data_IF_516516716755
#
_entry.id   IF_516516716755
#
_cell.length_a   1.000
_cell.length_b   1.000
_cell.length_c   1.000
_cell.angle_alpha   90.00
_cell.angle_beta   90.00
_cell.angle_gamma   90.00
#
_symmetry.space_group_name_H-M   'P 1'
#
loop_
_entity.id
_entity.type
_entity.pdbx_description
1 polymer ?
#
# COMPACT_ATOMS: atom_id res chain seq x y z
N UNK A 1 -22.12 18.53 -0.65
CA UNK A 1 -20.53 18.95 0.15
C UNK A 1 -19.56 19.39 -0.70
N UNK A 2 -18.97 20.73 -0.92
CA UNK A 2 -18.34 21.45 -1.81
C UNK A 2 -16.61 20.36 -1.66
N UNK A 3 -16.07 20.24 -3.19
CA UNK A 3 -14.97 20.02 -2.75
C UNK A 3 -13.41 20.40 -1.69
N UNK A 4 -13.65 21.56 -1.90
CA UNK A 4 -13.27 22.36 -0.27
C UNK A 4 -12.89 21.73 0.44
N UNK A 5 -14.58 21.72 1.13
CA UNK A 5 -14.96 20.84 2.58
C UNK A 5 -14.55 19.47 2.27
N UNK A 6 -14.70 18.50 1.49
CA UNK A 6 -14.31 17.65 1.42
C UNK A 6 -12.93 17.41 2.21
N UNK A 7 -11.92 17.86 1.35
CA UNK A 7 -10.79 17.90 1.44
C UNK A 7 -10.21 18.45 2.93
N UNK A 8 -10.36 19.77 3.06
CA UNK A 8 -10.46 19.94 4.72
C UNK A 8 -10.75 19.43 6.02
N UNK A 9 -11.09 18.43 5.80
CA UNK A 9 -11.42 17.29 6.62
C UNK A 9 -11.04 16.48 6.94
N UNK A 10 -10.19 16.06 5.57
CA UNK A 10 -9.74 14.64 5.41
C UNK A 10 -8.38 14.83 5.00
N UNK A 11 -7.62 16.03 5.08
CA UNK A 11 -6.28 16.30 4.57
C UNK A 11 -5.33 15.90 5.04
N UNK A 12 -5.27 15.43 6.72
CA UNK A 12 -4.43 14.86 7.60
C UNK A 12 -4.24 13.41 7.27
N UNK A 13 -5.42 12.45 6.80
CA UNK A 13 -5.60 11.09 6.75
C UNK A 13 -4.99 10.97 5.08
N UNK A 14 -5.16 11.46 4.16
CA UNK A 14 -4.96 11.86 3.04
C UNK A 14 -3.62 11.84 3.01
N UNK A 15 -2.99 13.27 3.54
CA UNK A 15 -0.98 12.90 3.18
C UNK A 15 -0.68 11.84 4.00
N UNK A 16 -1.28 11.43 5.41
CA UNK A 16 -0.90 10.14 5.95
C UNK A 16 -0.69 8.70 4.97
N UNK A 17 -1.86 8.58 4.67
CA UNK A 17 -1.65 7.45 3.14
C UNK A 17 -0.69 7.51 2.47
N UNK A 18 -1.17 8.85 1.54
CA UNK A 18 -0.05 9.44 0.48
C UNK A 18 1.29 8.99 0.85
N UNK A 19 2.13 9.56 2.11
CA UNK A 19 3.16 9.67 1.89
C UNK A 19 3.66 8.00 2.40
N UNK A 20 2.43 7.25 2.80
CA UNK A 20 2.77 5.82 3.67
C UNK A 20 2.89 5.10 1.91
N UNK A 21 2.11 5.08 1.07
CA UNK A 21 2.25 4.40 -0.22
C UNK A 21 3.01 5.26 -1.29
N UNK A 22 3.70 6.58 -0.63
CA UNK A 22 4.92 6.71 -1.58
C UNK A 22 5.81 6.49 -0.80
N UNK A 23 6.14 5.95 0.60
CA UNK A 23 7.10 5.23 0.73
C UNK A 23 7.83 3.68 -0.04
N UNK A 24 6.28 3.25 0.42
CA UNK A 24 5.99 1.78 -0.07
C UNK A 24 6.52 1.32 -0.95
N UNK A 25 6.02 2.03 -1.89
CA UNK A 25 6.50 1.55 -3.01
C UNK A 25 7.23 2.70 -4.06
N UNK A 26 7.24 3.76 -3.84
CA UNK A 26 9.16 3.78 -3.50
C UNK A 26 10.14 3.12 -3.38
N UNK A 27 10.12 2.17 -2.01
CA UNK A 27 11.26 1.68 -1.69
C UNK A 27 11.23 0.19 -2.05
N UNK A 28 9.94 -0.32 -2.49
CA UNK A 28 9.58 -1.37 -3.58
C UNK A 28 10.77 -1.39 -5.18
N UNK A 29 10.66 -0.05 -5.53
CA UNK A 29 11.07 0.52 -6.94
C UNK A 29 12.82 0.30 -7.15
N UNK A 30 12.74 0.83 -5.76
CA UNK A 30 14.39 1.00 -5.49
C UNK A 30 15.47 -0.37 -4.93
N UNK A 31 14.33 -0.89 -3.89
CA UNK A 31 15.05 -2.30 -3.70
C UNK A 31 14.89 -2.72 -5.13
N UNK A 32 14.02 -2.96 -6.01
CA UNK A 32 14.31 -4.06 -7.06
C UNK A 32 15.44 -3.31 -8.35
N UNK A 33 15.62 -2.30 -8.12
CA UNK A 33 16.28 -2.03 -8.80
C UNK A 33 17.92 -2.21 -7.97
N UNK A 34 18.12 -2.21 -6.87
CA UNK A 34 19.10 -2.79 -6.43
C UNK A 34 19.48 -4.18 -6.76
N UNK A 35 18.49 -5.14 -5.87
CA UNK A 35 18.27 -6.38 -6.44
C UNK A 35 18.93 -6.67 -7.81
N UNK A 36 18.12 -6.38 -8.98
CA UNK A 36 18.73 -6.43 -10.44
C UNK A 36 20.48 -6.09 -11.28
N UNK A 37 21.19 -5.14 -9.40
CA UNK A 37 22.46 -5.27 -9.75
C UNK A 37 23.08 -6.29 -9.25
N UNK A 38 22.08 -7.22 -8.62
CA UNK A 38 22.99 -8.35 -7.74
C UNK A 38 22.70 -9.40 -7.90
N UNK A 39 21.77 -9.74 -9.07
CA UNK A 39 21.11 -11.38 -9.37
C UNK A 39 20.16 -11.17 -10.95
N UNK A 40 19.71 -12.29 -11.45
CA UNK A 40 19.33 -12.35 -12.19
C UNK A 40 18.10 -11.98 -12.11
N UNK A 41 16.72 -11.30 -13.40
CA UNK A 41 15.92 -11.41 -13.46
C UNK A 41 14.63 -12.00 -12.63
N UNK A 42 14.46 -13.56 -13.20
CA UNK A 42 14.05 -14.01 -11.87
C UNK A 42 13.93 -14.40 -10.36
N UNK A 43 15.43 -13.83 -10.36
CA UNK A 43 15.99 -13.69 -8.69
C UNK A 43 15.42 -12.30 -8.31
N UNK A 44 15.31 -11.42 -8.83
CA UNK A 44 14.50 -9.86 -8.54
C UNK A 44 12.69 -10.12 -8.65
N UNK A 45 12.27 -10.94 -9.34
CA UNK A 45 10.52 -11.48 -9.09
C UNK A 45 10.72 -12.25 -7.65
N UNK A 46 11.68 -12.85 -7.57
CA UNK A 46 11.48 -14.18 -6.30
C UNK A 46 11.34 -13.15 -5.12
N UNK A 47 12.91 -12.36 -4.98
CA UNK A 47 13.15 -11.53 -3.95
C UNK A 47 12.25 -10.12 -3.22
N UNK A 48 11.59 -9.10 -4.50
CA UNK A 48 10.20 -8.68 -4.32
C UNK A 48 9.02 -9.88 -4.15
N UNK A 49 8.89 -10.93 -4.00
CA UNK A 49 8.20 -11.94 -3.14
C UNK A 49 8.60 -11.84 -2.37
N UNK A 50 9.12 -12.01 -1.64
CA UNK A 50 9.89 -12.12 0.07
C UNK A 50 9.49 -11.02 0.74
N UNK A 51 10.00 -9.37 -0.15
CA UNK A 51 9.78 -8.34 0.86
C UNK A 51 8.27 -7.98 0.93
N UNK A 52 7.49 -8.45 -0.07
CA UNK A 52 5.59 -8.07 0.04
C UNK A 52 4.73 -8.91 1.13
N UNK A 53 5.80 -10.28 1.10
CA UNK A 53 5.12 -11.34 2.22
C UNK A 53 5.88 -10.72 3.40
N UNK A 54 7.38 -10.43 3.94
CA UNK A 54 7.46 -9.98 4.66
C UNK A 54 6.51 -8.36 5.30
N UNK A 55 6.56 -8.03 4.63
CA UNK A 55 5.10 -6.40 4.77
C UNK A 55 4.10 -6.68 5.26
N UNK A 56 3.20 -7.88 4.93
CA UNK A 56 2.40 -8.79 5.37
C UNK A 56 2.60 -9.39 7.23
N UNK A 57 3.80 -9.65 7.22
CA UNK A 57 4.07 -10.27 8.39
C UNK A 57 4.27 -8.62 9.28
N UNK A 58 4.72 -7.70 9.19
CA UNK A 58 5.15 -6.49 9.80
C UNK A 58 3.52 -6.16 10.17
N UNK A 59 2.23 -6.11 8.99
CA UNK A 59 1.11 -5.36 9.21
C UNK A 59 0.46 -6.21 10.21
N UNK A 60 0.55 -7.59 10.45
CA UNK A 60 -0.10 -8.55 11.27
C UNK A 60 0.71 -7.92 12.92
N UNK A 61 2.27 -8.03 12.95
CA UNK A 61 2.77 -7.78 14.11
C UNK A 61 2.10 -6.56 14.51
N UNK A 62 2.20 -5.45 14.34
CA UNK A 62 1.53 -4.24 14.47
C UNK A 62 0.46 -4.44 15.51
N UNK A 63 -0.51 -5.11 15.05
CA UNK A 63 -2.22 -5.55 15.78
C UNK A 63 -1.64 -6.03 17.12
N UNK A 64 -0.65 -7.33 16.65
CA UNK A 64 -0.27 -8.26 18.09
C UNK A 64 0.55 -7.16 19.02
N UNK A 65 1.59 -5.96 18.94
CA UNK A 65 2.52 -5.44 19.28
C UNK A 65 1.61 -4.43 20.17
N UNK A 66 0.54 -3.62 19.20
CA UNK A 66 -0.31 -2.68 19.76
C UNK A 66 -1.20 -3.51 21.24
N UNK A 67 -1.62 -4.42 21.36
CA UNK A 67 -2.86 -5.22 22.06
C UNK A 67 -1.71 -5.21 23.21
N UNK A 68 -0.86 -5.71 23.42
CA UNK A 68 0.39 -5.95 24.51
C UNK A 68 1.39 -4.94 25.09
N UNK A 69 1.33 -3.71 23.97
CA UNK A 69 1.95 -2.58 24.28
C UNK A 69 0.93 -1.04 25.10
N UNK A 70 -0.45 -1.42 25.05
CA UNK A 70 -1.24 -0.58 25.10
C UNK A 70 -1.26 0.19 26.47
N UNK A 71 -0.17 0.47 26.72
CA UNK A 71 -0.04 1.66 27.53
C UNK A 71 0.46 2.55 26.37
N UNK A 72 0.19 4.15 26.86
CA UNK A 72 0.18 5.22 25.47
C UNK A 72 2.28 5.41 25.57
N UNK A 73 2.96 5.88 26.67
CA UNK A 73 4.33 5.99 26.47
C UNK A 73 4.95 5.34 25.56
N UNK A 74 4.52 3.89 25.91
CA UNK A 74 5.31 2.55 25.08
C UNK A 74 5.38 2.35 23.35
N UNK A 75 3.93 2.89 22.93
CA UNK A 75 3.74 3.62 21.44
C UNK A 75 4.57 4.35 21.25
N UNK A 76 4.85 5.57 21.95
CA UNK A 76 4.97 6.83 21.22
C UNK A 76 6.84 6.92 20.97
N UNK A 77 7.77 5.55 21.44
CA UNK A 77 8.52 5.06 21.68
C UNK A 77 8.93 4.03 20.50
N UNK A 78 8.08 3.31 20.05
CA UNK A 78 7.87 2.03 19.55
C UNK A 78 7.86 2.55 17.62
N UNK A 79 7.22 3.27 17.29
CA UNK A 79 6.99 3.85 16.04
C UNK A 79 8.30 4.58 15.48
N UNK A 80 8.55 5.68 16.05
CA UNK A 80 10.28 6.45 15.71
C UNK A 80 11.69 5.32 16.01
N UNK A 81 11.60 4.31 16.88
CA UNK A 81 12.08 2.89 16.68
C UNK A 81 12.38 2.34 15.53
N UNK A 82 11.15 1.76 15.17
CA UNK A 82 10.80 1.19 13.85
C UNK A 82 11.14 2.24 12.35
N UNK A 83 10.82 3.59 12.50
CA UNK A 83 11.57 4.56 11.58
C UNK A 83 13.49 4.11 11.67
N UNK A 84 13.71 4.32 12.69
CA UNK A 84 15.02 4.50 12.66
C UNK A 84 15.64 2.81 11.83
N UNK A 85 15.08 1.95 12.74
CA UNK A 85 15.20 0.73 12.02
C UNK A 85 15.12 0.67 9.99
N UNK A 86 13.99 1.12 9.65
CA UNK A 86 13.73 1.46 8.22
C UNK A 86 14.84 2.26 7.77
N UNK A 87 15.15 3.56 8.06
CA UNK A 87 16.16 4.20 8.11
C UNK A 87 17.50 3.16 7.53
N UNK A 88 17.74 2.77 9.07
CA UNK A 88 19.43 1.55 8.96
C UNK A 88 19.06 0.89 7.86
N UNK A 89 18.22 -0.18 7.39
CA UNK A 89 18.20 -0.76 6.35
C UNK A 89 17.70 -0.53 4.95
N UNK A 90 16.86 0.37 4.75
CA UNK A 90 17.01 1.40 3.71
C UNK A 90 18.48 1.34 3.31
N UNK A 91 19.37 1.97 4.10
CA UNK A 91 20.90 2.28 3.60
C UNK A 91 21.51 0.85 3.25
N UNK A 92 21.11 -0.33 4.17
CA UNK A 92 22.04 -1.44 3.95
C UNK A 92 21.51 -2.38 2.40
N UNK A 93 20.17 -2.00 1.85
CA UNK A 93 19.88 -1.88 0.51
C UNK A 93 20.27 -1.38 -0.15
N UNK A 94 20.59 -0.17 -0.36
CA UNK A 94 21.45 1.05 -1.47
C UNK A 94 22.96 0.48 -1.60
N UNK A 95 23.39 -0.10 -0.20
CA UNK A 95 25.33 -0.02 -0.21
C UNK A 95 25.58 -1.57 -0.38
N UNK A 96 24.64 -2.53 -0.30
CA UNK A 96 25.32 -3.87 -0.66
C UNK A 96 25.10 -4.51 -1.96
N UNK A 97 26.22 -5.31 -2.04
CA UNK A 97 26.60 -5.71 -3.27
C UNK A 97 26.46 -7.18 -3.48
N UNK A 98 26.12 -7.94 -2.28
CA UNK A 98 25.92 -9.57 -2.22
C UNK A 98 24.05 -9.65 -2.10
N UNK A 99 23.72 -10.26 -2.92
CA UNK A 99 22.53 -11.09 -3.15
C UNK A 99 21.51 -11.15 -1.86
N UNK A 100 22.33 -11.94 -1.12
CA UNK A 100 21.68 -12.87 0.30
C UNK A 100 21.25 -11.38 1.35
N UNK A 101 22.38 -10.44 1.14
CA UNK A 101 22.59 -9.08 2.44
C UNK A 101 20.98 -8.26 1.88
N UNK A 102 21.33 -7.81 0.14
CA UNK A 102 19.80 -6.96 -0.12
C UNK A 102 18.94 -7.60 0.19
N UNK A 103 18.64 -9.08 -0.40
CA UNK A 103 17.42 -9.91 0.31
C UNK A 103 17.09 -9.39 1.31
N UNK A 104 18.08 -10.10 2.52
CA UNK A 104 17.69 -10.03 4.29
C UNK A 104 17.83 -8.95 4.77
N UNK A 105 18.57 -7.61 4.09
CA UNK A 105 18.26 -6.00 4.73
C UNK A 105 16.69 -5.70 4.14
N UNK A 106 15.96 -6.31 2.83
CA UNK A 106 15.11 -6.04 2.49
C UNK A 106 13.86 -6.36 3.08
N UNK A 107 13.78 -7.68 3.44
CA UNK A 107 13.01 -8.52 4.23
C UNK A 107 12.78 -7.76 5.70
N UNK A 108 13.81 -7.46 6.13
CA UNK A 108 13.99 -6.85 7.72
C UNK A 108 13.13 -5.05 7.68
N UNK A 109 13.72 -4.56 6.22
CA UNK A 109 13.03 -3.14 5.83
C UNK A 109 11.76 -3.32 5.91
N UNK A 110 10.95 -4.26 5.09
CA UNK A 110 9.47 -4.03 4.61
C UNK A 110 8.59 -4.98 5.66
N UNK A 111 9.42 -5.81 7.35
CA UNK A 111 8.38 -5.45 8.46
C UNK A 111 8.62 -4.29 8.73
N UNK A 112 9.17 -3.72 9.19
CA UNK A 112 9.21 -2.74 9.62
C UNK A 112 8.57 -1.30 9.00
N UNK A 113 8.38 -1.20 7.60
CA UNK A 113 7.86 -0.54 7.11
C UNK A 113 6.04 -1.30 7.03
N UNK A 114 5.82 -2.44 7.05
CA UNK A 114 4.63 -3.08 7.57
C UNK A 114 4.03 -2.48 8.54
N UNK A 115 4.64 -2.79 9.59
CA UNK A 115 3.89 -2.08 10.99
C UNK A 115 4.01 -0.94 10.92
N UNK A 116 4.24 -0.30 10.28
CA UNK A 116 4.75 1.52 10.25
C UNK A 116 3.41 1.81 9.01
N UNK A 117 3.08 0.90 8.44
CA UNK A 117 1.55 1.09 7.53
C UNK A 117 0.59 0.36 8.45
N UNK A 118 0.38 -0.67 8.88
CA UNK A 118 -0.71 -0.91 10.11
C UNK A 118 -0.60 -0.13 10.56
N UNK A 119 -0.02 0.61 11.55
CA UNK A 119 0.19 1.87 12.36
C UNK A 119 -0.39 3.06 11.56
N UNK A 120 -0.23 3.62 10.67
CA UNK A 120 -1.05 4.85 9.61
C UNK A 120 -2.27 4.45 9.42
N UNK A 121 -2.96 3.06 8.80
CA UNK A 121 -3.91 2.76 8.43
C UNK A 121 -5.29 2.68 9.98
N UNK A 122 -4.67 2.35 10.92
CA UNK A 122 -5.22 2.26 11.99
C UNK A 122 -5.66 3.40 12.65
N UNK A 123 -5.05 4.61 12.89
CA UNK A 123 -4.96 5.52 13.25
C UNK A 123 -5.90 6.46 12.36
N UNK A 124 -5.72 6.34 11.09
CA UNK A 124 -6.00 6.87 10.05
C UNK A 124 -8.07 6.32 9.79
N UNK A 125 -8.27 5.16 10.14
CA UNK A 125 -9.42 4.93 10.93
C UNK A 125 -10.09 4.87 11.53
N UNK A 126 -9.34 5.33 12.89
CA UNK A 126 -10.18 5.79 14.19
C UNK A 126 -10.77 7.53 13.33
N UNK A 127 -9.75 8.13 12.92
CA UNK A 127 -10.23 9.51 12.12
C UNK A 127 -11.14 9.26 11.43
N UNK A 128 -11.60 8.42 10.28
CA UNK A 128 -12.74 8.20 9.40
C UNK A 128 -14.09 7.25 9.75
N UNK A 129 -14.01 6.65 10.89
CA UNK A 129 -15.21 6.39 11.47
C UNK A 129 -16.69 7.18 10.86
N UNK A 130 -17.43 6.26 10.12
CA UNK A 130 -18.36 7.04 9.65
C UNK A 130 -18.32 8.08 8.63
N UNK A 131 -17.13 8.18 7.71
CA UNK A 131 -17.04 8.61 6.49
C UNK A 131 -18.08 8.03 5.15
N UNK A 132 -18.97 8.51 5.14
CA UNK A 132 -19.47 8.54 3.41
C UNK A 132 -18.08 8.46 2.26
N UNK A 133 -17.06 9.21 2.07
CA UNK A 133 -16.51 9.37 1.12
C UNK A 133 -15.23 8.62 1.51
N UNK A 134 -15.23 7.36 2.12
CA UNK A 134 -14.17 6.87 2.29
C UNK A 134 -13.31 5.81 0.82
N UNK A 135 -14.14 5.35 0.71
CA UNK A 135 -13.17 5.37 -0.94
C UNK A 135 -12.55 6.27 -1.68
N UNK A 136 -13.03 7.34 -1.83
CA UNK A 136 -12.42 8.75 -2.44
C UNK A 136 -11.59 9.15 -1.85
N UNK A 137 -11.54 8.98 -0.48
CA UNK A 137 -10.25 9.33 0.44
C UNK A 137 -9.02 8.72 0.35
N UNK A 138 -9.15 7.21 0.37
CA UNK A 138 -8.30 5.81 0.14
C UNK A 138 -7.64 6.54 -1.04
N UNK A 139 -8.92 6.27 -2.39
CA UNK A 139 -8.42 6.67 -3.68
C UNK A 139 -7.25 8.04 -4.43
N UNK A 140 -7.97 9.07 -3.56
CA UNK A 140 -7.21 10.39 -3.20
C UNK A 140 -5.44 10.13 -3.17
N UNK A 141 -5.79 9.41 -1.62
CA UNK A 141 -4.47 9.08 -1.35
C UNK A 141 -3.41 8.33 -2.02
N UNK A 142 -3.66 7.22 -2.62
CA UNK A 142 -3.21 6.57 -3.23
C UNK A 142 -2.26 7.47 -4.56
N UNK A 143 -3.02 7.68 -5.23
CA UNK A 143 -2.48 9.01 -6.59
C UNK A 143 -2.12 9.62 -6.07
N UNK A 144 -1.93 10.36 -4.85
CA UNK A 144 -0.64 11.36 -4.52
C UNK A 144 0.20 10.86 -4.18
N UNK A 145 0.62 9.62 -3.55
CA UNK A 145 1.58 8.68 -3.48
C UNK A 145 2.37 8.02 -4.42
N UNK A 146 1.37 7.64 -5.50
CA UNK A 146 1.79 7.59 -6.94
C UNK A 146 2.60 8.36 -7.75
N UNK A 147 2.23 10.04 -7.43
CA UNK A 147 2.56 11.09 -8.56
C UNK A 147 3.86 11.60 -7.46
N UNK A 148 4.16 11.46 -6.28
CA UNK A 148 5.28 11.45 -5.04
C UNK A 148 6.41 10.28 -5.74
N UNK A 149 5.57 9.23 -6.11
CA UNK A 149 7.05 8.22 -6.56
C UNK A 149 7.16 8.52 -7.79
N UNK A 150 5.99 8.58 -8.82
CA UNK A 150 6.83 9.52 -10.17
C UNK A 150 7.73 10.73 -9.98
N UNK A 151 7.36 11.66 -9.42
CA UNK A 151 8.35 12.83 -8.81
C UNK A 151 9.64 12.14 -8.58
N UNK A 152 9.92 11.69 -7.93
CA UNK A 152 11.20 10.61 -7.36
C UNK A 152 11.92 10.05 -8.08
N UNK A 153 11.51 9.85 -8.90
CA UNK A 153 12.37 8.45 -9.84
C UNK A 153 12.39 9.30 -11.14
N UNK A 154 11.32 10.05 -11.69
CA UNK A 154 11.73 10.56 -12.80
C UNK A 154 12.33 11.94 -12.57
N UNK A 155 12.51 12.59 -11.81
CA UNK A 155 13.22 14.12 -11.10
C UNK A 155 14.35 13.91 -10.75
N UNK A 156 14.58 13.04 -9.51
CA UNK A 156 15.64 12.54 -9.06
C UNK A 156 16.54 11.88 -9.57
N UNK A 157 17.52 12.04 -10.31
CA UNK A 157 18.18 11.06 -11.14
C UNK A 157 19.91 9.80 -9.88
N UNK A 158 19.90 10.76 -8.65
CA UNK A 158 20.67 9.84 -7.92
C UNK A 158 20.48 9.23 -7.15
N UNK A 159 20.65 8.16 -7.32
CA UNK A 159 20.07 6.59 -6.47
C UNK A 159 20.11 7.16 -4.74
N UNK A 160 21.46 7.94 -4.36
CA UNK A 160 21.55 8.52 -2.94
C UNK A 160 20.75 9.59 -2.60
N UNK A 161 20.36 10.56 -3.53
CA UNK A 161 19.00 11.29 -3.12
C UNK A 161 17.35 10.86 -3.81
N UNK A 162 17.44 9.65 -3.61
CA UNK A 162 16.46 9.26 -4.28
C UNK A 162 16.29 8.24 -2.88
N UNK A 163 16.82 7.35 -2.23
CA UNK A 163 17.07 7.11 -0.94
C UNK A 163 16.50 7.99 0.34
N UNK A 164 17.29 8.81 0.18
CA UNK A 164 17.71 10.38 0.98
C UNK A 164 15.53 10.77 1.52
N UNK A 165 14.97 11.24 -0.04
CA UNK A 165 13.54 11.38 0.10
C UNK A 165 13.02 10.40 0.13
N UNK A 166 12.70 9.50 0.32
CA UNK A 166 12.15 8.21 0.79
C UNK A 166 12.55 8.20 2.40
N UNK A 167 13.86 8.34 3.16
CA UNK A 167 13.96 8.51 4.48
C UNK A 167 13.04 9.69 5.10
N UNK A 168 13.55 10.97 4.54
CA UNK A 168 12.72 12.10 4.93
C UNK A 168 10.91 12.14 4.77
N UNK A 169 10.71 11.03 3.70
CA UNK A 169 9.28 10.75 3.62
C UNK A 169 8.44 9.78 5.09
N UNK A 170 9.41 8.86 5.24
CA UNK A 170 9.08 7.96 6.21
C UNK A 170 9.14 8.50 7.67
N UNK A 171 10.21 9.64 7.84
CA UNK A 171 10.77 10.51 8.97
C UNK A 171 9.27 11.62 9.61
N UNK A 172 8.32 12.24 7.92
CA UNK A 172 7.34 12.74 8.46
C UNK A 172 6.56 12.34 8.38
N UNK A 173 6.14 10.83 7.87
CA UNK A 173 4.77 9.95 8.34
C UNK A 173 4.93 9.51 9.44
N UNK A 174 6.47 8.92 10.02
CA UNK A 174 6.17 8.51 11.67
C UNK A 174 5.62 9.95 12.53
N UNK A 175 6.12 11.30 12.31
CA UNK A 175 5.81 12.26 12.98
C UNK A 175 4.66 12.63 12.64
N UNK A 176 3.69 12.50 11.35
CA UNK A 176 2.18 12.82 11.36
C UNK A 176 1.32 11.58 12.04
N UNK A 177 1.70 10.35 12.05
CA UNK A 177 0.89 9.62 12.93
C UNK A 177 1.08 9.63 14.14
N UNK A 178 2.30 9.90 14.47
CA UNK A 178 2.37 10.40 16.31
C UNK A 178 1.45 11.42 16.71
N UNK A 179 1.31 12.27 15.64
CA UNK A 179 0.68 13.64 16.07
C UNK A 179 -1.08 13.45 15.75
N UNK A 180 -1.59 12.15 15.07
CA UNK A 180 -2.61 11.66 14.76
C UNK A 180 -2.99 11.15 16.35
N UNK A 181 -2.58 10.31 16.60
CA UNK A 181 -2.19 9.48 17.65
C UNK A 181 -2.19 10.24 18.88
N UNK A 182 -1.87 11.77 19.13
CA UNK A 182 -1.91 12.03 20.06
C UNK A 182 -3.03 13.19 20.38
N UNK A 183 -3.96 13.06 19.28
CA UNK A 183 -5.30 13.93 18.53
C UNK A 183 -6.46 13.09 18.66
N UNK A 184 -6.45 11.52 18.52
CA UNK A 184 -7.32 10.22 18.87
C UNK A 184 -7.68 9.86 20.36
N UNK A 185 -8.91 10.26 20.44
CA UNK A 185 -9.24 9.62 21.94
C UNK A 185 -9.41 7.73 21.76
N UNK A 186 -8.51 7.09 22.68
CA UNK A 186 -8.42 5.52 22.54
C UNK A 186 -10.18 5.41 22.84
N UNK A 187 -10.11 4.30 21.45
CA UNK A 187 -11.00 3.78 21.40
C UNK A 187 -12.20 2.77 22.89
N UNK A 188 -13.18 3.41 23.36
CA UNK A 188 -13.43 2.38 24.45
C UNK A 188 -13.40 1.29 24.15
N UNK A 189 -13.37 0.84 25.30
CA UNK A 189 -13.17 -1.38 25.19
C UNK A 189 -14.48 -1.04 25.15
N UNK A 190 -14.97 -1.83 23.88
CA UNK A 190 -16.64 -1.92 23.72
C UNK A 190 -17.13 -2.21 25.18
N UNK A 191 -18.50 -1.34 25.64
CA UNK A 191 -18.94 -2.12 26.94
C UNK A 191 -19.33 -3.04 26.95
N UNK A 192 -19.46 -4.06 26.80
CA UNK A 192 -19.94 -5.30 26.76
C UNK A 192 -21.53 -5.50 27.07
N UNK A 193 -22.22 -4.23 27.46
CA UNK A 193 -23.47 -4.07 27.90
C UNK A 193 -24.47 -3.24 26.45
N UNK A 194 -24.20 -2.89 25.77
CA UNK A 194 -25.22 -2.63 24.37
C UNK A 194 -25.45 -3.67 23.73
N UNK A 195 -26.84 -3.58 23.57
CA UNK A 195 -27.92 -4.63 22.85
C UNK A 195 -27.55 -3.93 21.54
N UNK A 196 -27.02 -5.30 21.01
CA UNK A 196 -27.28 -5.36 18.96
C UNK A 196 -26.87 -4.31 18.62
N UNK A 197 -25.22 -4.10 19.07
CA UNK A 197 -24.35 -3.30 17.31
C UNK A 197 -24.10 -4.98 16.35
N UNK A 198 -24.84 -4.28 15.32
CA UNK A 198 -24.67 -5.86 14.58
C UNK A 198 -22.77 -6.29 13.94
N UNK A 199 -22.21 -6.44 15.40
CA UNK A 199 -21.25 -7.26 14.88
C UNK A 199 -20.64 -7.66 13.45
N UNK A 200 -20.15 -7.47 12.30
CA UNK A 200 -19.77 -8.12 11.74
C UNK A 200 -19.22 -9.86 11.73
N UNK A 201 -20.37 -10.46 11.37
CA UNK A 201 -19.95 -11.80 12.00
C UNK A 201 -18.58 -12.42 11.48
N UNK A 202 -17.18 -13.22 12.23
CA UNK A 202 -16.69 -13.64 11.85
C UNK A 202 -16.68 -14.30 10.61
N UNK A 203 -17.48 -14.97 10.08
CA UNK A 203 -17.87 -15.45 8.61
C UNK A 203 -17.62 -14.50 7.41
N UNK A 204 -18.48 -13.38 7.52
CA UNK A 204 -18.02 -12.48 6.75
C UNK A 204 -16.74 -11.64 6.72
N UNK A 205 -15.64 -11.44 7.43
CA UNK A 205 -14.49 -11.30 7.29
C UNK A 205 -13.66 -12.36 6.66
N UNK A 206 -14.02 -13.86 7.23
CA UNK A 206 -12.91 -14.84 6.41
C UNK A 206 -13.69 -15.05 4.89
N UNK A 207 -14.45 -14.36 4.85
CA UNK A 207 -15.47 -14.70 3.27
C UNK A 207 -14.86 -13.27 2.38
N UNK A 208 -14.42 -11.78 3.25
CA UNK A 208 -13.92 -10.76 2.34
C UNK A 208 -12.48 -11.72 2.20
N UNK A 209 -11.94 -11.65 3.79
CA UNK A 209 -10.22 -12.16 3.02
C UNK A 209 -9.66 -13.26 2.43
N UNK A 210 -10.92 -14.10 2.17
CA UNK A 210 -10.48 -15.15 0.82
C UNK A 210 -11.06 -14.69 -0.35
N UNK A 211 -12.00 -13.74 -0.76
CA UNK A 211 -12.46 -13.05 -1.99
C UNK A 211 -10.93 -12.31 -2.29
N UNK A 212 -10.33 -11.45 -1.54
CA UNK A 212 -9.42 -10.80 -1.90
C UNK A 212 -7.87 -11.18 -2.01
N UNK A 213 -8.07 -12.44 -1.43
CA UNK A 213 -6.63 -13.48 -1.57
C UNK A 213 -6.89 -14.22 -2.54
N UNK A 214 -7.79 -14.25 -3.67
CA UNK A 214 -8.12 -15.09 -4.84
C UNK A 214 -7.82 -14.10 -5.78
N UNK A 215 -8.28 -12.80 -5.26
CA UNK A 215 -7.96 -11.39 -6.50
C UNK A 215 -6.31 -11.62 -6.13
N UNK A 216 -6.02 -11.04 -5.25
CA UNK A 216 -4.30 -11.31 -5.25
C UNK A 216 -3.58 -12.29 -5.89
N UNK A 217 -3.68 -13.26 -5.68
CA UNK A 217 -2.98 -14.39 -6.59
C UNK A 217 -3.46 -13.81 -8.09
N UNK A 218 -4.15 -13.68 -9.08
CA UNK A 218 -4.18 -12.84 -10.31
C UNK A 218 -3.55 -11.69 -10.04
N UNK A 219 -3.42 -10.77 -9.50
CA UNK A 219 -3.17 -9.78 -9.73
C UNK A 219 -1.00 -9.73 -9.21
N UNK A 220 -0.99 -10.63 -8.06
CA UNK A 220 0.36 -11.18 -8.23
C UNK A 220 1.09 -11.50 -9.42
N UNK A 221 0.45 -12.24 -9.70
CA UNK A 221 0.70 -13.27 -11.43
C UNK A 221 1.15 -11.97 -12.60
N UNK A 222 -0.01 -11.08 -12.42
CA UNK A 222 0.72 -10.10 -13.54
C UNK A 222 1.63 -9.23 -13.21
N UNK A 223 1.97 -8.81 -12.00
CA UNK A 223 2.41 -8.01 -11.69
C UNK A 223 4.15 -8.59 -11.53
N UNK A 224 4.39 -10.26 -11.64
CA UNK A 224 5.53 -10.95 -11.23
C UNK A 224 6.21 -10.69 -13.03
N UNK A 225 5.16 -10.82 -13.78
CA UNK A 225 5.22 -10.23 -15.29
C UNK A 225 6.07 -9.51 -15.41
N UNK A 226 5.73 -8.08 -15.18
CA UNK A 226 5.71 -6.95 -15.31
C UNK A 226 7.59 -6.63 -14.51
N UNK A 227 7.37 -7.25 -13.34
CA UNK A 227 8.39 -6.95 -12.37
C UNK A 227 9.85 -7.68 -13.29
N UNK A 228 10.08 -9.12 -13.75
CA UNK A 228 10.67 -9.57 -15.13
C UNK A 228 10.89 -8.41 -16.29
N UNK A 229 9.92 -8.07 -16.96
CA UNK A 229 10.06 -6.87 -17.99
C UNK A 229 10.87 -5.66 -17.64
N UNK A 230 10.66 -5.73 -16.31
CA UNK A 230 11.85 -4.71 -15.56
C UNK A 230 13.45 -4.63 -15.03
N UNK A 231 13.10 -5.36 -14.77
CA UNK A 231 14.65 -6.66 -14.68
C UNK A 231 15.35 -6.24 -15.74
N UNK A 232 14.54 -7.03 -16.61
CA UNK A 232 15.52 -7.47 -18.03
C UNK A 232 15.70 -5.77 -18.64
N UNK A 233 15.02 -4.76 -18.40
CA UNK A 233 15.82 -3.59 -19.07
C UNK A 233 14.34 -3.29 -19.88
N UNK A 234 13.52 -4.33 -20.51
CA UNK A 234 12.86 -3.95 -21.55
C UNK A 234 11.94 -2.97 -21.48
N UNK A 235 11.28 -2.75 -19.96
CA UNK A 235 10.64 -1.45 -19.73
C UNK A 235 10.54 -0.97 -18.39
N UNK A 236 10.70 0.43 -18.12
CA UNK A 236 10.91 1.27 -16.58
C UNK A 236 9.54 1.28 -16.17
N UNK A 237 9.06 0.74 -15.13
CA UNK A 237 7.97 0.71 -14.41
C UNK A 237 7.33 2.02 -13.78
N UNK A 238 8.72 2.39 -13.38
CA UNK A 238 8.87 4.02 -12.54
C UNK A 238 7.91 5.17 -13.42
N UNK A 239 8.15 4.51 -15.13
CA UNK A 239 8.15 5.78 -15.98
C UNK A 239 6.14 6.35 -16.07
N UNK A 240 5.90 6.21 -17.03
CA UNK A 240 4.14 6.39 -17.26
C UNK A 240 3.51 5.75 -16.79
N UNK A 241 3.57 4.27 -16.81
CA UNK A 241 2.97 2.97 -15.79
C UNK A 241 2.67 3.61 -14.92
N UNK A 242 3.21 4.52 -14.02
CA UNK A 242 2.47 5.00 -12.79
C UNK A 242 1.54 5.72 -13.10
N UNK A 243 1.29 6.50 -14.26
CA UNK A 243 0.53 7.44 -14.19
C UNK A 243 -0.85 7.10 -14.81
N UNK A 244 -1.05 5.64 -15.57
CA UNK A 244 -2.04 4.74 -15.30
C UNK A 244 -2.52 4.22 -14.15
N UNK A 245 -1.48 3.83 -13.46
CA UNK A 245 -2.11 3.42 -12.10
C UNK A 245 -2.60 4.52 -11.12
N UNK A 246 -2.09 5.93 -10.71
CA UNK A 246 -2.48 6.68 -10.47
C UNK A 246 -3.86 7.21 -10.71
N UNK A 247 -4.01 6.94 -12.24
CA UNK A 247 -5.09 7.95 -12.71
C UNK A 247 -6.63 6.35 -12.43
N UNK A 248 -6.02 5.28 -12.51
CA UNK A 248 -7.03 4.24 -12.33
C UNK A 248 -7.32 4.15 -10.49
N UNK A 249 -6.39 4.76 -9.85
CA UNK A 249 -6.86 4.69 -8.47
C UNK A 249 -7.43 5.58 -7.89
N UNK A 250 -7.45 7.00 -8.78
CA UNK A 250 -8.86 8.22 -8.71
C UNK A 250 -9.53 7.73 -9.03
N UNK A 251 -10.09 7.32 -10.02
CA UNK A 251 -11.49 6.80 -10.65
C UNK A 251 -11.52 5.48 -9.85
N UNK A 252 -10.97 4.47 -9.30
CA UNK A 252 -11.78 3.76 -8.66
C UNK A 252 -12.32 4.11 -7.24
N UNK A 253 -11.77 5.22 -6.38
CA UNK A 253 -11.82 5.67 -5.54
C UNK A 253 -13.26 6.59 -6.06
N UNK A 254 -13.87 7.29 -7.23
CA UNK A 254 -14.89 8.32 -7.17
C UNK A 254 -15.68 7.06 -7.68
N UNK A 255 -15.63 5.56 -8.13
CA UNK A 255 -16.96 4.89 -8.59
C UNK A 255 -17.01 4.04 -7.94
N UNK A 256 -16.15 3.98 -6.25
CA UNK A 256 -16.73 2.94 -5.13
C UNK A 256 -17.27 3.76 -4.31
N UNK A 257 -17.54 5.14 -4.28
CA UNK A 257 -18.31 5.71 -3.35
C UNK A 257 -19.92 6.02 -4.45
N UNK A 258 -19.84 6.02 -5.03
CA UNK A 258 -20.99 6.23 -5.78
C UNK A 258 -22.10 5.01 -5.53
N UNK A 259 -23.71 5.39 -4.83
CA UNK A 259 -24.61 5.05 -4.12
C UNK A 259 -23.78 4.46 -3.07
N UNK A 260 -23.23 4.77 -1.69
CA UNK A 260 -22.32 4.46 -0.67
C UNK A 260 -21.81 2.89 -0.70
N UNK A 261 -21.10 3.24 -1.99
CA UNK A 261 -20.54 1.80 -2.14
C UNK A 261 -21.09 0.39 -2.40
N UNK A 262 -22.45 0.68 -2.97
CA UNK A 262 -23.25 -0.53 -3.48
C UNK A 262 -22.47 -1.27 -4.95
N UNK A 263 -22.13 -0.45 -5.68
CA UNK A 263 -21.80 -1.05 -6.82
C UNK A 263 -19.88 -1.77 -6.43
N UNK A 264 -19.24 -1.29 -5.65
CA UNK A 264 -17.72 -1.45 -5.56
C UNK A 264 -17.45 -2.98 -6.20
N UNK A 265 -18.39 -3.54 -5.20
CA UNK A 265 -18.19 -5.47 -5.46
C UNK A 265 -18.17 -5.58 -7.23
N UNK A 266 -19.15 -4.99 -7.36
CA UNK A 266 -20.06 -5.12 -9.32
C UNK A 266 -18.67 -4.98 -9.80
N UNK A 267 -18.15 -3.28 -9.57
CA UNK A 267 -16.77 -2.81 -10.50
C UNK A 267 -16.01 -3.92 -10.32
N UNK A 268 -15.10 -3.91 -9.05
CA UNK A 268 -14.18 -5.00 -8.97
C UNK A 268 -14.38 -6.17 -9.40
N UNK A 269 -15.79 -6.80 -9.94
CA UNK A 269 -15.29 -8.01 -10.49
C UNK A 269 -15.52 -8.24 -11.71
N UNK A 270 -15.93 -7.28 -12.72
CA UNK A 270 -15.97 -6.90 -13.84
C UNK A 270 -13.98 -6.64 -14.32
N UNK A 271 -13.46 -5.77 -13.51
CA UNK A 271 -12.07 -5.49 -13.42
C UNK A 271 -11.32 -6.59 -13.59
N UNK A 272 -11.72 -7.86 -12.51
CA UNK A 272 -11.06 -9.08 -12.05
C UNK A 272 -11.22 -9.77 -13.30
N UNK A 273 -12.60 -9.74 -14.11
CA UNK A 273 -12.71 -10.81 -15.40
C UNK A 273 -11.57 -9.97 -16.66
N UNK A 274 -11.41 -8.85 -16.41
CA UNK A 274 -10.78 -8.07 -17.52
C UNK A 274 -9.18 -8.10 -16.93
N UNK A 275 -8.83 -8.50 -16.12
CA UNK A 275 -7.06 -8.46 -15.60
C UNK A 275 -7.13 -10.09 -16.01
N UNK A 276 -7.96 -11.52 -15.98
CA UNK A 276 -8.02 -12.69 -16.35
C UNK A 276 -7.52 -12.79 -17.42
N UNK A 277 -8.23 -11.87 -18.07
CA UNK A 277 -8.24 -12.03 -20.01
C UNK A 277 -7.02 -11.30 -20.31
N UNK A 278 -6.77 -10.08 -19.43
CA UNK A 278 -5.14 -10.16 -19.46
C UNK A 278 -4.01 -10.38 -19.63
N UNK A 279 -4.51 -11.29 -18.32
CA UNK A 279 -2.95 -12.30 -18.29
C UNK A 279 -3.27 -13.61 -19.46
N UNK A 280 -4.49 -14.03 -20.34
CA UNK A 280 -4.38 -14.84 -21.51
C UNK A 280 -3.82 -14.26 -22.53
N UNK A 281 -4.05 -12.74 -22.73
CA UNK A 281 -3.20 -12.10 -23.69
C UNK A 281 -1.79 -11.49 -23.40
N UNK A 282 -1.54 -11.62 -22.25
CA UNK A 282 -0.34 -11.64 -22.22
C UNK A 282 0.65 -12.57 -22.91
N UNK A 283 0.31 -13.90 -22.61
CA UNK A 283 0.62 -14.96 -23.09
C UNK A 283 0.95 -15.68 -24.92
N UNK A 284 -0.32 -14.10 -25.35
CA UNK A 284 0.07 -14.53 -26.71
C UNK A 284 1.11 -13.47 -27.26
N UNK A 285 1.55 -13.92 -28.35
CA UNK A 285 2.29 -12.68 -28.81
C UNK A 285 1.72 -11.77 -29.67
N UNK A 286 2.67 -10.07 -29.40
CA UNK A 286 2.12 -9.72 -29.90
C UNK A 286 1.57 -8.21 -29.46
N UNK A 287 0.36 -8.26 -28.40
CA UNK A 287 -0.35 -7.71 -27.42
C UNK A 287 0.16 -7.13 -26.25
N UNK A 288 1.43 -6.84 -26.23
CA UNK A 288 2.12 -7.02 -24.62
C UNK A 288 1.77 -5.41 -24.11
N UNK A 289 2.10 -4.13 -25.00
CA UNK A 289 1.47 -2.87 -24.83
C UNK A 289 0.38 -2.66 -24.15
N UNK A 290 -0.93 -3.20 -24.51
CA UNK A 290 -1.96 -3.33 -24.56
C UNK A 290 -2.66 -4.10 -22.94
N UNK A 291 -2.10 -5.06 -23.01
CA UNK A 291 -1.87 -6.18 -21.37
C UNK A 291 -1.32 -5.11 -20.02
N UNK A 292 -0.10 -4.11 -20.39
CA UNK A 292 0.47 -3.69 -19.87
C UNK A 292 -0.64 -2.60 -19.32
N UNK A 293 -1.29 -1.70 -20.08
CA UNK A 293 -2.35 -0.79 -20.25
C UNK A 293 -3.29 -1.04 -19.48
N UNK A 294 -3.95 -3.09 -19.73
CA UNK A 294 -5.11 -3.05 -18.76
C UNK A 294 -4.33 -3.80 -17.47
N UNK A 295 -3.52 -4.06 -17.10
CA UNK A 295 -2.88 -4.35 -16.08
C UNK A 295 -3.31 -3.24 -14.59
N UNK A 296 -2.06 -1.98 -15.75
CA UNK A 296 -1.56 -0.88 -14.44
C UNK A 296 -3.62 0.22 -14.08
N UNK A 297 -4.13 -0.22 -15.44
CA UNK A 297 -5.57 0.12 -14.86
C UNK A 297 -6.64 -0.85 -14.00
N UNK A 298 -6.52 -2.03 -13.78
CA UNK A 298 -6.83 -2.48 -12.72
C UNK A 298 -6.40 -3.06 -11.70
N UNK A 299 -4.89 -2.83 -11.88
CA UNK A 299 -4.61 -2.80 -10.35
C UNK A 299 -4.17 -1.74 -9.43
N UNK A 300 -4.71 -0.05 -9.66
CA UNK A 300 -5.47 0.58 -9.00
C UNK A 300 -6.90 0.76 -8.30
N UNK A 301 -7.62 0.15 -9.19
CA UNK A 301 -9.03 -0.55 -8.83
C UNK A 301 -8.65 -1.69 -7.82
N UNK A 302 -8.01 -2.65 -7.76
CA UNK A 302 -7.79 -3.37 -6.95
C UNK A 302 -7.07 -2.81 -5.26
N UNK A 303 -6.13 -2.20 -5.45
CA UNK A 303 -5.49 -1.25 -4.08
C UNK A 303 -5.89 -0.67 -3.38
N UNK A 304 -7.21 0.27 -4.59
CA UNK A 304 -8.38 1.17 -3.76
C UNK A 304 -9.34 0.20 -3.45
N UNK A 305 -9.78 -1.43 -3.62
CA UNK A 305 -11.08 -2.25 -3.41
C UNK A 305 -10.82 -2.59 -1.54
N UNK A 306 -9.43 -3.13 -1.84
CA UNK A 306 -8.63 -3.83 -0.62
C UNK A 306 -8.82 -3.09 0.46
N UNK A 307 -8.01 -2.07 0.43
CA UNK A 307 -8.13 -1.70 1.39
C UNK A 307 -9.37 -0.52 1.76
N UNK A 308 -10.32 -0.08 0.97
CA UNK A 308 -11.21 0.36 1.40
C UNK A 308 -12.35 -0.83 2.01
N UNK A 309 -12.23 -1.60 1.52
CA UNK A 309 -13.14 -3.17 1.51
C UNK A 309 -12.62 -3.30 2.90
N UNK A 310 -11.00 -3.26 3.60
CA UNK A 310 -10.62 -4.09 4.64
C UNK A 310 -11.19 -2.83 6.40
N UNK A 311 -11.07 -1.74 5.61
CA UNK A 311 -11.21 -0.33 6.53
C UNK A 311 -12.69 -0.17 6.70
N UNK A 312 -13.69 -0.57 5.76
CA UNK A 312 -15.01 -0.50 5.95
C UNK A 312 -15.40 -1.57 6.67
N UNK A 313 -14.86 -2.63 6.78
CA UNK A 313 -15.64 -4.05 7.48
C UNK A 313 -14.45 -3.55 8.87
N UNK A 314 -13.70 -3.09 9.02
CA UNK A 314 -13.26 -2.82 10.45
C UNK A 314 -13.81 -1.09 11.13
N UNK A 315 -15.04 -0.48 10.44
CA UNK A 315 -15.55 0.26 10.94
C UNK A 315 -17.03 -0.12 11.44
N UNK A 316 -17.46 -1.31 11.02
CA UNK A 316 -18.56 -1.85 11.82
C UNK A 316 -18.83 -2.46 12.45
#
# INVERSE_FOLDING_TARGET
MTVINFFRKRLDVIIILSLFNFVFLGSEYLFDNNAARVTSETGVVTAQSYILAASVVGFLLFSFLYRHISRQPKIWSLIPAVCLFCGFFLYEICTRESHIRVVAAGCIFFVFLGILGSAAHYFCLCRLRQDPGLAKTIGCSYTLGLLFQFLNNNVIHLAGLESFVLLAACILLTFLILRLQSRTEPVPAADSSSPASTHPTRRAGIALFVCILAMAVIFAGLDNVITYFHAEGTMDVGRWPRLLLALSGLTAGILFDIHDRRYMNLIMYCVTVLSVLCLLIILSDGLFLTSLIIFYLSAGFFAVFFTTSFMAYALR
#
